data_IF_112946139180
#
_entry.id   IF_112946139180
#
_cell.length_a   1.000
_cell.length_b   1.000
_cell.length_c   1.000
_cell.angle_alpha   90.00
_cell.angle_beta   90.00
_cell.angle_gamma   90.00
#
_symmetry.space_group_name_H-M   'P 1'
#
loop_
_entity.id
_entity.type
_entity.pdbx_description
1 polymer ?
#
# COMPACT_ATOMS: atom_id res chain seq x y z
N UNK A 1 10.93 11.87 -16.61
CA UNK A 1 10.99 10.41 -16.85
C UNK A 1 11.84 9.74 -16.79
N UNK A 2 12.50 10.32 -18.24
CA UNK A 2 14.08 10.02 -18.57
C UNK A 2 15.23 10.03 -17.99
N UNK A 3 15.73 11.10 -17.06
CA UNK A 3 16.36 11.13 -15.83
C UNK A 3 15.90 9.93 -14.82
N UNK A 4 15.16 9.60 -14.28
CA UNK A 4 14.99 8.33 -13.33
C UNK A 4 15.40 6.91 -14.14
N UNK A 5 14.90 6.89 -15.31
CA UNK A 5 15.40 5.59 -15.98
C UNK A 5 16.78 5.24 -16.75
N UNK A 6 17.53 6.60 -16.51
CA UNK A 6 19.12 6.71 -16.58
C UNK A 6 19.35 6.34 -15.33
N UNK A 7 19.01 6.82 -14.32
CA UNK A 7 19.33 6.85 -13.03
C UNK A 7 19.17 5.13 -12.82
N UNK A 8 17.92 4.36 -12.94
CA UNK A 8 17.88 3.07 -12.70
C UNK A 8 18.70 1.88 -13.60
N UNK A 9 19.32 2.27 -15.02
CA UNK A 9 19.92 1.32 -15.91
C UNK A 9 21.29 1.77 -15.33
N UNK A 10 21.59 3.00 -14.61
CA UNK A 10 23.52 2.99 -13.96
C UNK A 10 23.46 2.02 -12.76
N UNK A 11 21.99 2.26 -12.19
CA UNK A 11 22.49 1.45 -10.95
C UNK A 11 22.38 -0.47 -10.99
N UNK A 12 21.51 -1.12 -12.20
CA UNK A 12 21.59 -1.71 -12.62
C UNK A 12 22.99 -2.16 -12.88
N UNK A 13 23.50 -1.27 -13.89
CA UNK A 13 25.29 -1.80 -14.38
C UNK A 13 25.94 -1.93 -13.32
N UNK A 14 26.13 -0.91 -12.19
CA UNK A 14 26.99 -1.31 -10.97
C UNK A 14 26.61 -2.15 -10.13
N UNK A 15 25.64 -2.41 -9.81
CA UNK A 15 25.19 -3.97 -9.10
C UNK A 15 25.38 -5.37 -9.99
N UNK A 16 25.70 -5.32 -11.38
CA UNK A 16 25.90 -6.15 -11.87
C UNK A 16 27.40 -6.71 -11.73
N UNK A 17 28.28 -5.70 -11.28
CA UNK A 17 29.55 -5.25 -11.22
C UNK A 17 29.90 -6.15 -9.93
N UNK A 18 28.90 -5.23 -9.37
CA UNK A 18 29.40 -5.71 -7.52
C UNK A 18 28.55 -7.39 -7.85
N UNK A 19 27.74 -8.01 -8.25
CA UNK A 19 27.73 -9.30 -8.44
C UNK A 19 28.71 -10.24 -8.69
N UNK A 20 29.83 -9.94 -9.50
CA UNK A 20 30.76 -10.33 -10.40
C UNK A 20 32.09 -9.98 -9.45
N UNK A 21 31.88 -9.71 -8.49
CA UNK A 21 33.15 -9.79 -7.21
C UNK A 21 33.65 -8.11 -7.55
N UNK A 22 33.68 -7.58 -8.43
CA UNK A 22 34.55 -6.01 -8.48
C UNK A 22 33.66 -4.95 -7.32
N UNK A 23 33.71 -5.69 -6.54
CA UNK A 23 33.40 -4.62 -5.13
C UNK A 23 34.14 -3.75 -4.63
N UNK A 24 35.52 -4.13 -4.85
CA UNK A 24 36.96 -3.12 -4.74
C UNK A 24 37.22 -2.24 -6.05
N UNK A 25 36.51 -2.27 -7.03
CA UNK A 25 36.39 -1.16 -7.89
C UNK A 25 35.27 -0.49 -8.20
N UNK A 26 34.82 -0.27 -7.43
CA UNK A 26 33.50 0.84 -7.26
C UNK A 26 34.50 2.19 -7.21
N UNK A 27 34.27 3.36 -7.67
CA UNK A 27 34.25 4.94 -7.51
C UNK A 27 33.58 5.05 -6.60
N UNK A 28 33.88 6.28 -5.29
CA UNK A 28 33.51 6.53 -4.44
C UNK A 28 31.93 6.85 -5.14
N UNK A 29 31.65 7.52 -6.32
CA UNK A 29 30.07 7.88 -7.02
C UNK A 29 29.58 6.88 -6.53
N UNK A 30 29.84 6.11 -7.35
CA UNK A 30 29.00 4.47 -7.78
C UNK A 30 28.45 4.00 -6.54
N UNK A 31 29.76 4.05 -5.36
CA UNK A 31 29.19 3.70 -4.13
C UNK A 31 27.87 4.18 -3.39
N UNK A 32 28.32 5.91 -3.63
CA UNK A 32 27.23 6.67 -2.99
C UNK A 32 25.84 6.39 -3.38
N UNK A 33 25.72 6.38 -4.93
CA UNK A 33 24.64 6.01 -5.33
C UNK A 33 23.94 4.90 -5.35
N UNK A 34 24.66 3.71 -5.08
CA UNK A 34 24.08 2.23 -4.91
C UNK A 34 23.13 2.62 -2.94
N UNK A 35 24.55 3.54 -2.49
CA UNK A 35 24.02 3.70 -0.86
C UNK A 35 22.81 4.10 -0.88
N UNK A 36 22.19 5.34 -1.66
CA UNK A 36 21.01 6.24 -1.60
C UNK A 36 20.14 5.13 -2.37
N UNK A 37 20.09 4.41 -3.08
CA UNK A 37 19.20 4.23 -4.32
C UNK A 37 18.78 3.09 -2.94
N UNK A 38 19.63 2.19 -2.49
CA UNK A 38 19.28 1.37 -1.58
C UNK A 38 18.41 1.73 -0.83
N UNK A 39 18.82 2.52 -0.17
CA UNK A 39 17.99 3.30 1.35
C UNK A 39 16.89 4.05 1.09
N UNK A 40 16.91 4.78 0.13
CA UNK A 40 15.39 4.95 -0.90
C UNK A 40 14.98 4.20 -1.17
N UNK A 41 15.05 2.92 -1.46
CA UNK A 41 14.11 1.91 -1.38
C UNK A 41 13.67 1.27 -0.15
N UNK A 42 14.58 0.88 0.55
CA UNK A 42 14.29 0.48 1.70
C UNK A 42 13.50 1.18 2.39
N UNK A 43 13.37 2.38 2.48
CA UNK A 43 12.48 3.54 3.16
C UNK A 43 10.92 3.25 2.53
N UNK A 44 10.79 3.42 1.09
CA UNK A 44 9.83 3.10 0.70
C UNK A 44 9.27 2.22 0.89
N UNK A 45 9.76 0.55 0.85
CA UNK A 45 9.34 -0.36 1.71
C UNK A 45 8.39 -0.67 2.65
N UNK A 46 9.46 0.10 3.97
CA UNK A 46 9.15 0.06 5.02
C UNK A 46 7.78 1.39 5.22
N UNK A 47 8.04 2.10 4.44
CA UNK A 47 6.83 2.99 4.19
C UNK A 47 5.03 2.82 4.19
N UNK A 48 5.73 1.31 2.77
CA UNK A 48 4.48 0.81 2.14
C UNK A 48 4.02 -0.12 3.28
N UNK A 49 4.67 -0.70 4.32
CA UNK A 49 4.09 -1.97 4.58
C UNK A 49 3.13 -0.59 5.86
N UNK A 50 3.88 -0.36 6.71
CA UNK A 50 2.78 0.75 7.50
C UNK A 50 1.85 1.45 6.84
N UNK A 51 1.54 2.05 5.92
CA UNK A 51 0.79 2.60 5.02
C UNK A 51 -0.68 1.89 5.08
N UNK A 52 -0.27 0.05 4.55
CA UNK A 52 -0.94 -0.75 4.24
C UNK A 52 -1.58 -1.25 5.79
N UNK A 53 -0.80 -1.31 6.67
CA UNK A 53 -1.27 -1.10 7.97
C UNK A 53 -2.50 -0.50 8.90
N UNK A 54 -2.25 1.30 8.18
CA UNK A 54 -2.53 2.11 8.64
C UNK A 54 -4.36 2.09 8.23
N UNK A 55 -4.02 1.78 6.53
CA UNK A 55 -5.47 1.44 5.65
C UNK A 55 -6.24 0.68 6.06
N UNK A 56 -5.54 -0.76 6.54
CA UNK A 56 -5.96 -1.71 7.27
C UNK A 56 -6.82 -1.73 8.41
N UNK A 57 -6.09 -0.63 9.32
CA UNK A 57 -6.72 -0.24 10.61
C UNK A 57 -8.09 0.71 10.22
N UNK A 58 -8.23 1.51 9.43
CA UNK A 58 -9.52 2.27 9.32
C UNK A 58 -10.39 1.68 8.51
N UNK A 59 -10.35 0.01 7.39
CA UNK A 59 -11.25 -0.96 6.93
C UNK A 59 -11.40 -1.43 8.05
N UNK A 60 -11.32 -1.53 9.11
CA UNK A 60 -11.51 -2.47 9.89
C UNK A 60 -12.12 -1.71 11.20
N UNK A 61 -11.84 -0.32 11.50
CA UNK A 61 -12.72 0.26 12.20
C UNK A 61 -14.42 0.96 11.89
N UNK A 62 -14.25 1.02 9.89
CA UNK A 62 -15.28 0.72 9.25
C UNK A 62 -16.51 -0.32 9.34
N UNK A 63 -15.99 -1.86 9.81
CA UNK A 63 -16.30 -3.21 9.45
C UNK A 63 -16.89 -3.11 11.04
N UNK A 64 -16.12 -2.24 11.90
CA UNK A 64 -17.21 -2.74 13.37
C UNK A 64 -18.12 -1.26 13.26
N UNK A 65 -18.16 -0.44 13.02
CA UNK A 65 -19.68 0.55 12.62
C UNK A 65 -20.62 -0.25 11.99
N UNK A 66 -20.22 -1.15 10.50
CA UNK A 66 -20.77 -1.08 9.96
C UNK A 66 -21.87 -2.46 10.89
N UNK A 67 -20.76 -3.15 11.61
CA UNK A 67 -21.53 -4.41 12.19
C UNK A 67 -22.54 -3.75 13.47
N UNK A 68 -21.70 -2.82 14.18
CA UNK A 68 -22.68 -2.10 14.97
C UNK A 68 -23.85 -2.07 14.44
N UNK A 69 -24.15 -1.45 13.22
CA UNK A 69 -25.69 -1.00 12.95
C UNK A 69 -26.33 -2.55 12.23
N UNK A 70 -25.92 -3.62 11.73
CA UNK A 70 -26.47 -4.41 11.72
C UNK A 70 -26.91 -5.19 12.89
N UNK A 71 -25.82 -4.97 13.88
CA UNK A 71 -26.33 -5.76 14.94
C UNK A 71 -27.69 -4.92 16.30
N UNK A 72 -27.87 -3.59 15.51
CA UNK A 72 -29.22 -2.90 16.22
C UNK A 72 -29.96 -3.36 15.19
N UNK A 73 -31.30 -3.99 16.63
CA UNK A 73 -32.63 -4.46 15.76
C UNK A 73 -33.52 -3.57 15.07
N UNK A 74 -33.62 -2.62 15.48
CA UNK A 74 -34.42 -1.37 14.33
C UNK A 74 -33.89 -1.14 13.09
N UNK A 75 -32.45 -1.03 13.06
CA UNK A 75 -31.84 -0.48 12.10
C UNK A 75 -32.10 -1.80 11.40
N UNK A 76 -31.61 -2.87 11.47
CA UNK A 76 -31.98 -4.49 10.60
C UNK A 76 -33.23 -4.28 9.94
N UNK A 77 -34.46 -3.77 10.89
CA UNK A 77 -36.29 -3.21 10.68
C UNK A 77 -36.14 -2.67 9.52
N UNK A 78 -35.71 -1.86 9.57
CA UNK A 78 -35.51 -0.89 8.72
C UNK A 78 -34.86 -1.56 6.99
N UNK A 79 -34.27 -2.00 7.62
CA UNK A 79 -33.09 -2.36 5.90
C UNK A 79 -33.85 -3.63 5.15
N UNK A 80 -34.82 -4.23 6.07
CA UNK A 80 -35.91 -5.16 5.56
C UNK A 80 -37.10 -4.37 4.54
N UNK A 81 -37.69 -3.14 5.26
CA UNK A 81 -38.66 -2.24 4.62
C UNK A 81 -38.25 -1.12 3.48
N UNK A 82 -37.23 -0.87 3.75
CA UNK A 82 -37.22 0.51 3.27
C UNK A 82 -35.68 0.01 2.43
N UNK A 83 -35.87 -0.18 1.05
CA UNK A 83 -35.19 -0.44 -0.25
C UNK A 83 -33.64 0.90 -0.40
N UNK A 84 -34.38 1.86 -0.15
CA UNK A 84 -32.99 2.89 -0.18
C UNK A 84 -32.55 2.71 0.94
N UNK A 85 -32.70 2.45 2.11
CA UNK A 85 -31.56 2.87 3.14
C UNK A 85 -30.90 0.94 2.99
N UNK A 86 -31.68 -0.26 2.43
CA UNK A 86 -30.88 -1.30 1.97
C UNK A 86 -29.59 -0.94 1.44
N UNK A 87 -29.91 -0.17 0.00
CA UNK A 87 -29.08 -0.11 -1.06
C UNK A 87 -28.04 0.97 -0.39
N UNK A 88 -28.15 1.88 0.26
CA UNK A 88 -27.42 2.84 1.01
C UNK A 88 -26.37 1.75 1.88
N UNK A 89 -26.37 0.94 2.80
CA UNK A 89 -25.98 -0.20 3.31
C UNK A 89 -25.34 -1.14 2.79
N UNK A 90 -26.04 -1.84 1.52
CA UNK A 90 -24.85 -2.47 0.33
C UNK A 90 -24.05 -1.84 -0.16
N UNK A 91 -23.94 -0.13 -0.85
CA UNK A 91 -22.48 0.42 -0.99
C UNK A 91 -21.97 0.77 0.27
N UNK A 92 -21.62 0.67 1.60
CA UNK A 92 -20.73 0.83 2.51
C UNK A 92 -20.17 0.00 2.83
N UNK A 93 -20.95 -1.74 2.22
CA UNK A 93 -19.89 -2.90 2.24
C UNK A 93 -19.32 -3.10 1.36
N UNK A 94 -20.01 -2.48 -0.20
CA UNK A 94 -19.11 -2.60 -1.54
C UNK A 94 -17.97 -1.39 -1.11
N UNK A 95 -17.83 -0.42 -1.16
CA UNK A 95 -17.00 0.41 -0.79
C UNK A 95 -15.74 -0.08 0.28
N UNK A 96 -16.29 -0.69 1.41
CA UNK A 96 -15.28 -1.16 2.48
C UNK A 96 -14.44 -2.68 1.37
N UNK A 97 -15.06 -3.53 0.80
CA UNK A 97 -14.40 -4.05 0.12
C UNK A 97 -13.62 -3.89 -0.79
N UNK A 98 -13.64 -3.13 -1.76
CA UNK A 98 -13.24 -2.13 -2.34
C UNK A 98 -11.91 -1.54 -2.24
N UNK A 99 -12.46 -1.16 -0.69
CA UNK A 99 -10.93 -0.37 0.14
C UNK A 99 -9.97 -1.07 0.68
N UNK A 100 -10.47 -2.38 0.76
CA UNK A 100 -9.19 -3.56 1.41
C UNK A 100 -8.73 -4.71 0.29
N UNK A 101 -9.44 -4.52 -0.90
CA UNK A 101 -8.74 -5.01 -2.28
C UNK A 101 -7.71 -4.18 -2.67
N UNK A 102 -7.63 -2.61 -2.50
CA UNK A 102 -6.61 -1.57 -3.02
C UNK A 102 -5.82 -1.69 -1.65
N UNK A 103 -5.56 -2.31 -0.72
CA UNK A 103 -4.69 -2.22 0.24
C UNK A 103 -3.30 -3.31 -0.02
N UNK A 104 -3.69 -4.11 -1.39
CA UNK A 104 -2.94 -5.20 -1.66
C UNK A 104 -1.52 -4.64 -2.49
#
# INVERSE_FOLDING_TARGET
ELFAKRRSAAVAAIKSRVRKGKWRQLSPEDAALIIQMSFRAHLVRRSQALRGLRDLAIAKAKLKELRSLFNNFSYRRRLTVDAEERQRFSEKIIVLLLTVEGIA
#
